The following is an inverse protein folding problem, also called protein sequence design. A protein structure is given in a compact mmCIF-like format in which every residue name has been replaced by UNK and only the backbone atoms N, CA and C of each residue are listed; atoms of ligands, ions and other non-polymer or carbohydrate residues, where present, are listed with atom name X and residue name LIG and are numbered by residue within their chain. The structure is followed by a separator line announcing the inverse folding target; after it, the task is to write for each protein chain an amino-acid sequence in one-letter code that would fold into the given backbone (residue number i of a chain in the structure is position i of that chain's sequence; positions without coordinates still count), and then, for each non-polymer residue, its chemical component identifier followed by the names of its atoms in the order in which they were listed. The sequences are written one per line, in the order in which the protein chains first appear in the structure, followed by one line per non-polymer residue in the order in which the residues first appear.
data_IF_622032241763
#
_entry.id   IF_622032241763
#
_cell.length_a   1.000
_cell.length_b   1.000
_cell.length_c   1.000
_cell.angle_alpha   90.00
_cell.angle_beta   90.00
_cell.angle_gamma   90.00
#
_symmetry.space_group_name_H-M   'P 1'
#
loop_
_entity.id
_entity.type
_entity.pdbx_description
1 polymer ?
#
# COMPACT_ATOMS: atom_id res chain seq x y z
N UNK A 1 0.98 -47.54 25.49
CA UNK A 1 -0.50 -47.46 25.59
C UNK A 1 -0.86 -46.31 26.29
N UNK A 2 -1.04 -45.16 25.16
CA UNK A 2 -1.24 -43.54 25.56
C UNK A 2 -2.99 -43.60 25.61
N UNK A 3 -3.92 -42.63 26.61
CA UNK A 3 -5.04 -42.53 26.04
C UNK A 3 -5.65 -41.25 25.54
N UNK A 4 -6.75 -41.98 24.87
CA UNK A 4 -7.23 -41.18 23.85
C UNK A 4 -8.16 -39.68 23.49
N UNK A 5 -8.22 -39.47 25.35
CA UNK A 5 -9.06 -39.13 25.97
C UNK A 5 -8.78 -37.00 26.44
N UNK A 6 -7.79 -36.58 25.70
CA UNK A 6 -7.34 -34.85 26.97
C UNK A 6 -7.12 -34.42 25.33
N UNK A 7 -8.00 -34.53 24.17
CA UNK A 7 -8.01 -33.58 23.62
C UNK A 7 -9.37 -33.08 23.40
N UNK A 8 -9.88 -32.07 24.26
CA UNK A 8 -11.48 -31.75 24.12
C UNK A 8 -11.45 -30.50 24.91
N UNK A 9 -11.59 -29.31 24.08
CA UNK A 9 -11.53 -28.26 25.10
C UNK A 9 -10.77 -27.29 25.46
N UNK A 10 -9.68 -26.57 24.73
CA UNK A 10 -9.31 -25.29 24.53
C UNK A 10 -10.35 -24.59 23.74
N UNK A 11 -11.43 -24.41 23.82
CA UNK A 11 -11.73 -22.89 23.91
C UNK A 11 -11.42 -21.55 24.44
N UNK A 12 -9.97 -21.18 23.68
CA UNK A 12 -9.12 -20.10 24.23
C UNK A 12 -10.41 -18.86 23.45
N UNK A 13 -10.48 -17.95 24.45
CA UNK A 13 -10.60 -16.53 24.04
C UNK A 13 -12.21 -16.40 24.59
N UNK A 14 -12.72 -17.26 25.64
CA UNK A 14 -14.09 -15.85 26.14
C UNK A 14 -13.14 -14.88 27.40
N UNK A 15 -12.42 -15.21 27.89
CA UNK A 15 -11.74 -14.11 29.26
C UNK A 15 -10.56 -13.54 29.47
N UNK A 16 -10.20 -13.11 28.20
CA UNK A 16 -9.02 -11.79 27.67
C UNK A 16 -9.43 -10.45 28.31
N UNK A 17 -9.16 -9.71 29.49
CA UNK A 17 -9.78 -9.10 30.40
C UNK A 17 -9.47 -7.28 29.23
N UNK A 18 -8.85 -7.74 28.40
CA UNK A 18 -7.79 -6.71 27.57
C UNK A 18 -9.29 -6.49 26.49
N UNK A 19 -10.51 -7.07 26.54
CA UNK A 19 -11.49 -7.03 25.26
C UNK A 19 -12.79 -6.47 26.26
N UNK A 20 -12.90 -5.24 26.51
CA UNK A 20 -14.38 -4.80 26.97
C UNK A 20 -15.80 -5.86 26.99
N UNK A 21 -16.19 -6.19 27.91
CA UNK A 21 -17.47 -7.26 27.58
C UNK A 21 -18.73 -6.32 27.13
N UNK A 22 -18.48 -5.07 26.26
CA UNK A 22 -19.58 -4.36 25.37
C UNK A 22 -19.11 -4.23 24.46
N UNK A 23 -18.36 -4.98 23.80
CA UNK A 23 -18.48 -5.50 22.27
C UNK A 23 -18.86 -6.70 21.75
N UNK A 24 -18.99 -7.96 22.72
CA UNK A 24 -19.84 -8.54 22.62
C UNK A 24 -21.03 -9.25 22.03
N UNK A 25 -21.72 -7.84 21.19
CA UNK A 25 -22.65 -8.09 20.45
C UNK A 25 -23.22 -8.35 19.57
N UNK A 26 -23.84 -9.53 19.42
CA UNK A 26 -24.14 -10.73 18.38
C UNK A 26 -24.08 -9.34 16.67
N UNK A 27 -22.44 -9.34 16.15
CA UNK A 27 -22.46 -9.05 15.10
C UNK A 27 -21.34 -8.40 14.82
N UNK A 28 -20.31 -8.79 13.69
CA UNK A 28 -19.41 -8.30 13.29
C UNK A 28 -19.50 -6.77 13.24
N UNK A 29 -18.28 -5.88 13.40
CA UNK A 29 -18.10 -4.27 13.13
C UNK A 29 -17.28 -4.08 11.78
N UNK A 30 -18.26 -3.44 11.00
CA UNK A 30 -17.79 -3.29 9.52
C UNK A 30 -16.97 -2.27 9.78
N UNK A 31 -15.79 -2.57 8.96
CA UNK A 31 -15.19 -1.08 8.51
C UNK A 31 -15.02 -0.61 7.40
N UNK A 32 -15.45 0.54 7.18
CA UNK A 32 -16.18 1.33 5.78
C UNK A 32 -14.65 1.71 5.01
N UNK A 33 -13.93 1.08 4.74
CA UNK A 33 -12.94 1.31 3.53
C UNK A 33 -13.33 2.60 2.78
N UNK A 34 -14.74 2.72 2.21
CA UNK A 34 -15.01 4.00 1.40
C UNK A 34 -14.75 5.16 1.74
N UNK A 35 -15.66 5.08 3.10
CA UNK A 35 -15.88 6.23 4.06
C UNK A 35 -14.65 6.94 3.95
N UNK A 36 -13.36 6.09 5.15
CA UNK A 36 -12.25 5.92 5.27
C UNK A 36 -11.30 6.52 3.90
N UNK A 37 -11.55 6.02 2.41
CA UNK A 37 -11.14 6.70 1.18
C UNK A 37 -11.49 8.01 0.98
N UNK A 38 -12.55 8.35 1.50
CA UNK A 38 -13.09 9.82 0.71
C UNK A 38 -12.93 10.60 2.32
N UNK A 39 -12.47 10.48 3.13
CA UNK A 39 -12.03 11.72 3.96
C UNK A 39 -10.73 11.44 3.60
N UNK A 40 -9.96 10.47 3.59
CA UNK A 40 -8.49 10.67 3.35
C UNK A 40 -8.35 11.67 2.29
N UNK A 41 -9.23 11.38 1.38
CA UNK A 41 -9.12 12.03 0.15
C UNK A 41 -9.49 13.56 0.30
N UNK A 42 -10.16 13.58 0.75
CA UNK A 42 -10.35 15.18 1.60
C UNK A 42 -9.72 15.80 2.12
N UNK A 43 -8.78 15.57 2.65
CA UNK A 43 -7.48 15.73 3.70
C UNK A 43 -6.40 15.98 2.59
N UNK A 44 -6.03 15.23 1.54
CA UNK A 44 -4.96 14.91 0.25
C UNK A 44 -5.25 16.44 -0.34
N UNK A 45 -6.61 16.53 -1.05
CA UNK A 45 -7.08 17.45 -1.43
C UNK A 45 -6.64 18.81 -1.05
N UNK A 46 -7.01 19.46 0.37
CA UNK A 46 -6.81 20.52 1.03
C UNK A 46 -5.30 20.53 0.92
N UNK A 47 -4.24 19.30 0.87
CA UNK A 47 -2.89 19.71 0.88
C UNK A 47 -2.43 19.59 -0.16
N UNK A 48 -3.17 19.05 -1.53
CA UNK A 48 -2.61 19.72 -2.51
C UNK A 48 -3.03 21.06 -2.55
N UNK A 49 -4.07 21.36 -2.72
CA UNK A 49 -4.41 23.14 -2.84
C UNK A 49 -3.60 24.07 -1.82
N UNK A 50 -2.46 23.56 -0.54
CA UNK A 50 -1.95 24.56 -0.30
C UNK A 50 -0.28 24.43 -1.19
N UNK A 51 -0.45 22.93 -1.32
CA UNK A 51 1.38 23.47 -2.10
C UNK A 51 0.75 24.19 -3.58
N UNK A 52 -0.26 24.04 -4.17
CA UNK A 52 -0.68 24.81 -5.79
C UNK A 52 -0.78 26.33 -5.60
N UNK A 53 -0.96 26.67 -4.16
CA UNK A 53 -0.72 27.86 -3.74
C UNK A 53 0.63 28.84 -3.15
N UNK A 54 1.51 27.70 -3.61
CA UNK A 54 3.08 27.91 -3.35
C UNK A 54 3.68 27.69 -4.69
N UNK A 55 2.70 27.25 -5.32
CA UNK A 55 3.49 27.29 -7.29
C UNK A 55 4.06 25.41 -7.39
N UNK A 56 3.40 24.79 -6.20
CA UNK A 56 3.79 23.21 -6.46
C UNK A 56 2.43 22.46 -6.60
N UNK A 57 2.35 21.92 -8.13
CA UNK A 57 1.54 21.17 -8.42
C UNK A 57 1.95 19.48 -7.96
N UNK A 58 1.56 18.87 -7.11
CA UNK A 58 1.99 18.01 -7.15
C UNK A 58 1.78 16.85 -8.23
N UNK A 59 2.49 15.72 -8.65
CA UNK A 59 2.31 15.40 -10.11
C UNK A 59 2.71 13.66 -10.08
N UNK A 60 1.92 12.71 -10.29
CA UNK A 60 1.79 11.50 -10.37
C UNK A 60 2.00 10.69 -11.51
N UNK A 61 3.49 10.40 -11.87
CA UNK A 61 3.16 9.41 -13.36
C UNK A 61 3.18 8.03 -13.07
N UNK A 62 2.21 7.38 -13.81
CA UNK A 62 1.28 5.88 -14.01
C UNK A 62 2.14 5.42 -15.11
N UNK A 63 2.98 3.95 -15.32
CA UNK A 63 2.94 3.26 -16.29
C UNK A 63 2.11 2.20 -16.45
N UNK A 64 1.62 1.90 -17.29
CA UNK A 64 1.27 0.49 -17.79
C UNK A 64 1.48 -0.24 -18.48
N UNK A 65 1.91 -1.20 -18.80
CA UNK A 65 2.35 -1.94 -19.81
C UNK A 65 1.02 -3.68 -20.02
N UNK A 66 1.20 -3.41 -21.20
CA UNK A 66 -0.44 -4.33 -21.78
C UNK A 66 -1.79 -4.06 -21.21
N UNK A 67 -2.28 -4.99 -21.67
CA UNK A 67 -3.80 -4.71 -21.68
C UNK A 67 -4.36 -5.37 -20.64
N UNK A 68 -4.00 -5.80 -19.56
CA UNK A 68 -4.84 -6.38 -18.48
C UNK A 68 -5.85 -5.41 -17.75
N UNK A 69 -7.52 -6.19 -18.23
CA UNK A 69 -8.38 -5.76 -16.93
C UNK A 69 -8.75 -4.91 -16.46
N UNK A 70 -8.15 -5.52 -15.32
CA UNK A 70 -7.92 -5.58 -14.07
C UNK A 70 -6.83 -4.26 -13.36
N UNK A 71 -5.61 -4.30 -14.26
CA UNK A 71 -4.90 -3.31 -14.53
C UNK A 71 -5.16 -2.12 -14.84
N UNK A 72 -5.77 -1.87 -16.07
CA UNK A 72 -6.22 -0.89 -16.86
C UNK A 72 -7.47 -0.21 -15.75
N UNK A 73 -8.39 -1.00 -15.07
CA UNK A 73 -9.56 -0.27 -14.31
C UNK A 73 -8.68 0.49 -12.81
N UNK A 74 -7.63 -0.44 -12.32
CA UNK A 74 -7.02 0.12 -11.07
C UNK A 74 -6.54 1.50 -11.95
N UNK A 75 -5.56 1.90 -12.92
CA UNK A 75 -4.95 2.73 -13.59
C UNK A 75 -5.91 3.82 -13.56
N UNK A 76 -7.29 4.03 -14.21
CA UNK A 76 -8.09 4.71 -14.28
C UNK A 76 -8.52 5.02 -13.34
N UNK A 77 -8.48 4.35 -12.19
CA UNK A 77 -9.15 4.75 -10.75
C UNK A 77 -8.25 5.62 -9.90
N UNK A 78 -7.02 5.12 -10.74
CA UNK A 78 -5.53 6.08 -9.58
C UNK A 78 -5.57 7.44 -10.28
N UNK A 79 -5.46 7.82 -11.66
CA UNK A 79 -5.57 8.83 -12.26
C UNK A 79 -6.89 9.88 -11.53
N UNK A 80 -8.14 9.35 -12.01
CA UNK A 80 -9.47 9.73 -11.15
C UNK A 80 -9.28 10.61 -10.04
N UNK A 81 -8.54 9.54 -9.26
CA UNK A 81 -8.66 9.94 -7.78
C UNK A 81 -7.38 11.20 -7.57
N UNK A 82 -6.20 10.95 -8.24
CA UNK A 82 -5.36 11.98 -8.46
C UNK A 82 -5.66 13.06 -8.99
N UNK A 83 -6.13 13.09 -9.82
CA UNK A 83 -7.05 14.52 -10.56
C UNK A 83 -7.72 14.93 -9.73
N UNK A 84 -8.77 14.50 -9.10
CA UNK A 84 -9.75 14.90 -8.06
C UNK A 84 -9.54 15.28 -6.83
N UNK A 85 -8.29 15.27 -6.54
CA UNK A 85 -7.45 15.58 -5.11
C UNK A 85 -6.61 17.01 -6.03
N UNK A 86 -6.66 17.49 -7.09
CA UNK A 86 -6.30 18.95 -7.09
C UNK A 86 -4.81 18.05 -7.77
N UNK A 87 -4.21 16.84 -8.03
CA UNK A 87 -2.70 16.61 -8.43
C UNK A 87 -3.10 16.22 -9.91
N UNK A 88 -1.87 16.74 -10.52
CA UNK A 88 -1.13 16.52 -11.86
C UNK A 88 -1.27 14.78 -12.07
N UNK A 89 -1.62 14.21 -13.27
CA UNK A 89 -1.39 13.18 -13.57
C UNK A 89 -1.16 12.92 -14.88
N UNK A 90 -0.25 12.04 -15.05
CA UNK A 90 0.89 11.40 -16.18
C UNK A 90 0.36 9.95 -16.47
N UNK A 91 -0.07 9.75 -17.41
CA UNK A 91 -0.20 7.88 -17.83
C UNK A 91 0.57 7.91 -19.18
N UNK A 92 1.68 6.77 -18.98
CA UNK A 92 2.12 6.14 -20.16
C UNK A 92 1.31 4.67 -20.45
N UNK A 93 1.25 4.23 -21.62
CA UNK A 93 0.34 2.81 -21.44
C UNK A 93 1.31 2.76 -23.05
N UNK A 94 2.05 1.08 -22.47
CA UNK A 94 2.51 0.34 -23.61
C UNK A 94 1.66 -0.90 -23.69
N UNK A 95 2.18 -0.74 -25.25
CA UNK A 95 1.48 -2.23 -25.80
C UNK A 95 2.09 -3.57 -24.76
N UNK A 96 1.54 -4.70 -24.63
CA UNK A 96 1.88 -5.94 -24.18
C UNK A 96 3.44 -6.14 -24.72
N UNK A 97 3.94 -6.49 -26.17
CA UNK A 97 4.71 -6.56 -26.26
C UNK A 97 6.35 -5.77 -26.20
N UNK A 98 6.35 -4.64 -25.59
CA UNK A 98 6.57 -3.47 -25.76
C UNK A 98 8.11 -3.79 -25.47
N UNK A 99 9.20 -2.90 -25.49
CA UNK A 99 10.63 -3.03 -25.16
C UNK A 99 10.92 -2.73 -24.02
N UNK A 100 11.48 -3.31 -22.99
CA UNK A 100 11.67 -3.14 -21.83
C UNK A 100 12.46 -1.88 -21.48
N UNK A 101 13.91 -1.56 -22.08
CA UNK A 101 13.98 -0.43 -22.56
C UNK A 101 13.91 0.37 -22.97
N UNK A 102 12.30 0.71 -23.55
CA UNK A 102 11.75 1.89 -24.18
C UNK A 102 11.18 2.08 -22.43
N UNK A 103 10.41 1.44 -21.10
CA UNK A 103 9.94 1.64 -20.48
C UNK A 103 11.27 2.25 -19.27
N UNK A 104 12.30 1.30 -19.34
CA UNK A 104 13.31 1.81 -18.62
C UNK A 104 13.69 3.33 -18.60
N UNK A 105 13.80 3.28 -20.21
CA UNK A 105 14.20 4.79 -20.48
C UNK A 105 13.41 6.23 -19.96
N UNK A 106 12.27 5.76 -20.15
CA UNK A 106 10.77 6.44 -19.62
C UNK A 106 10.92 6.83 -18.02
N UNK A 107 11.32 5.42 -17.35
CA UNK A 107 11.63 5.80 -16.17
C UNK A 107 12.61 6.97 -15.72
N UNK A 108 13.29 6.74 -16.58
CA UNK A 108 14.89 7.67 -16.66
C UNK A 108 14.54 8.69 -16.79
N UNK A 109 13.64 9.52 -17.88
CA UNK A 109 13.40 10.92 -18.14
C UNK A 109 12.40 11.19 -16.81
N UNK A 110 11.09 10.45 -16.41
CA UNK A 110 10.54 10.79 -15.65
C UNK A 110 11.38 11.15 -13.77
N UNK A 111 11.96 10.31 -13.48
CA UNK A 111 13.47 10.53 -12.91
C UNK A 111 13.68 11.84 -12.67
N UNK A 112 14.28 11.87 -13.67
CA UNK A 112 14.92 13.91 -14.34
C UNK A 112 14.38 14.85 -14.51
N UNK A 113 13.07 14.61 -14.57
CA UNK A 113 11.93 15.36 -14.52
C UNK A 113 11.82 16.16 -12.69
N UNK A 114 11.90 17.08 -12.54
CA UNK A 114 11.54 17.90 -11.07
C UNK A 114 10.37 18.28 -10.98
N UNK A 115 9.37 18.10 -12.18
CA UNK A 115 7.55 18.38 -12.25
C UNK A 115 7.25 17.29 -11.80
N UNK A 116 7.59 16.07 -11.90
CA UNK A 116 7.11 14.75 -11.20
C UNK A 116 7.73 14.39 -10.03
N UNK A 117 7.32 14.01 -9.34
CA UNK A 117 6.91 14.13 -7.80
C UNK A 117 6.68 12.21 -7.27
N UNK A 118 5.96 11.50 -8.18
CA UNK A 118 5.80 9.82 -7.87
C UNK A 118 5.81 9.33 -8.95
N UNK A 119 6.32 8.15 -8.87
CA UNK A 119 6.38 7.80 -10.22
C UNK A 119 5.70 6.23 -10.00
N UNK A 120 4.75 5.29 -10.31
CA UNK A 120 3.90 4.32 -10.41
C UNK A 120 3.99 3.22 -11.53
N UNK A 121 4.39 1.92 -11.21
CA UNK A 121 4.48 1.03 -12.39
C UNK A 121 3.41 0.06 -12.65
N UNK A 122 2.39 -0.04 -12.99
CA UNK A 122 1.44 -0.88 -12.50
C UNK A 122 1.83 -2.24 -12.95
N UNK A 123 1.63 -2.86 -12.01
CA UNK A 123 2.26 -4.70 -11.61
C UNK A 123 0.59 -5.31 -11.86
N UNK A 124 0.58 -6.66 -12.69
CA UNK A 124 1.49 -7.49 -13.23
C UNK A 124 2.51 -7.16 -14.66
N UNK A 125 3.75 -6.86 -14.38
CA UNK A 125 4.29 -6.72 -16.11
C UNK A 125 4.03 -7.82 -16.65
N UNK A 126 4.52 -7.58 -18.37
CA UNK A 126 4.16 -8.86 -18.88
C UNK A 126 5.71 -9.73 -19.00
N UNK A 127 5.05 -10.98 -18.95
CA UNK A 127 6.40 -12.05 -18.88
C UNK A 127 7.60 -11.76 -19.29
N UNK A 128 8.28 -10.79 -20.17
CA UNK A 128 9.42 -10.47 -20.64
C UNK A 128 10.00 -9.41 -19.64
N UNK A 129 9.30 -8.84 -19.15
CA UNK A 129 9.99 -7.59 -18.24
C UNK A 129 10.57 -8.54 -17.16
N UNK A 130 11.67 -7.62 -16.50
CA UNK A 130 12.12 -7.92 -15.25
C UNK A 130 11.53 -6.95 -14.50
N UNK A 131 10.39 -7.30 -14.02
CA UNK A 131 9.82 -6.17 -12.75
C UNK A 131 10.58 -6.36 -11.47
N UNK A 132 11.56 -6.30 -10.96
CA UNK A 132 12.32 -6.30 -10.05
C UNK A 132 13.53 -5.17 -10.41
N UNK A 133 13.87 -5.48 -11.48
CA UNK A 133 14.99 -4.33 -11.86
C UNK A 133 13.89 -3.23 -12.89
N UNK A 134 12.92 -2.98 -12.50
CA UNK A 134 11.87 -1.80 -13.56
C UNK A 134 11.54 -1.24 -12.26
N UNK A 135 11.15 -1.74 -10.97
CA UNK A 135 11.04 -1.41 -9.74
C UNK A 135 12.13 -0.90 -9.28
N UNK A 136 13.09 -1.45 -9.27
CA UNK A 136 14.41 -0.58 -8.94
C UNK A 136 15.35 0.17 -9.71
N UNK A 137 14.84 0.47 -11.43
CA UNK A 137 15.13 1.56 -12.20
C UNK A 137 13.84 2.87 -11.42
N UNK A 138 13.07 3.39 -10.66
CA UNK A 138 12.87 4.14 -9.97
C UNK A 138 13.73 5.01 -8.97
N UNK A 139 13.37 6.18 -9.01
CA UNK A 139 14.08 6.78 -7.66
C UNK A 139 13.74 6.48 -6.45
N UNK A 140 14.01 6.14 -5.52
CA UNK A 140 13.87 5.91 -3.85
C UNK A 140 12.44 6.92 -3.69
N UNK A 141 13.11 8.14 -3.69
CA UNK A 141 12.55 9.47 -3.56
C UNK A 141 10.77 9.37 -4.12
N UNK A 142 10.74 8.72 -5.40
CA UNK A 142 9.50 9.39 -6.53
C UNK A 142 8.74 7.86 -6.21
N UNK A 143 9.64 6.83 -5.88
CA UNK A 143 8.90 5.24 -5.38
C UNK A 143 7.77 5.50 -4.71
N UNK A 144 6.23 6.02 -4.94
CA UNK A 144 5.40 6.01 -4.06
C UNK A 144 4.81 4.65 -3.68
N UNK A 145 4.80 3.46 -4.48
CA UNK A 145 4.32 2.15 -4.35
C UNK A 145 5.56 1.91 -2.75
N UNK A 146 6.62 2.43 -2.28
CA UNK A 146 7.47 1.66 -1.55
C UNK A 146 8.18 0.38 -1.69
N UNK A 147 8.29 0.00 -3.02
CA UNK A 147 8.80 -1.35 -3.49
C UNK A 147 9.92 -1.40 -4.09
N UNK A 148 10.85 -0.01 -4.48
CA UNK A 148 12.25 -0.26 -4.32
C UNK A 148 13.16 -0.45 -2.98
N UNK A 149 13.91 -1.12 -2.98
CA UNK A 149 14.59 -1.68 -1.97
C UNK A 149 15.26 -0.63 -0.83
N UNK A 150 15.73 0.34 -0.90
CA UNK A 150 15.73 1.40 -0.18
C UNK A 150 14.36 1.04 0.47
N UNK A 151 13.36 2.03 -0.15
CA UNK A 151 12.29 2.28 0.80
C UNK A 151 11.62 0.93 1.94
N UNK A 152 12.08 0.12 1.35
CA UNK A 152 11.95 -1.82 2.42
C UNK A 152 12.41 -1.79 3.26
N UNK A 153 14.05 -1.31 3.14
CA UNK A 153 15.11 -1.48 3.65
C UNK A 153 14.55 -0.16 4.88
N UNK A 154 14.09 1.15 4.95
CA UNK A 154 13.71 1.95 5.59
C UNK A 154 12.42 1.41 6.07
N UNK A 155 12.09 0.95 5.96
CA UNK A 155 10.36 0.55 6.60
C UNK A 155 10.87 -0.41 7.54
N UNK A 156 12.22 -1.26 7.39
CA UNK A 156 12.12 -2.44 8.44
C UNK A 156 13.31 -1.77 9.33
N UNK A 157 13.81 -0.71 8.83
CA UNK A 157 14.47 0.12 10.11
C UNK A 157 13.70 1.12 10.93
N UNK A 158 12.34 1.24 10.94
CA UNK A 158 11.34 2.28 11.17
C UNK A 158 11.46 3.64 10.67
N UNK A 159 12.03 3.65 9.75
CA UNK A 159 12.23 4.98 9.18
C UNK A 159 11.81 5.06 7.52
N UNK A 160 10.54 4.76 7.40
CA UNK A 160 10.23 4.72 6.44
C UNK A 160 9.58 6.01 5.54
N UNK A 161 10.35 6.40 4.53
CA UNK A 161 9.95 7.09 3.48
C UNK A 161 8.88 6.97 2.86
N UNK A 162 8.46 5.88 2.04
CA UNK A 162 7.44 5.39 1.32
C UNK A 162 6.56 4.32 2.12
N UNK A 163 5.53 3.83 2.25
CA UNK A 163 5.15 2.57 3.04
C UNK A 163 4.16 1.98 1.97
N UNK A 164 4.33 0.78 1.41
CA UNK A 164 3.23 0.02 0.61
C UNK A 164 1.65 0.58 1.16
N UNK A 165 1.18 0.89 -0.71
CA UNK A 165 -0.46 1.29 0.00
C UNK A 165 -0.94 0.56 0.60
N UNK A 166 -0.94 -1.13 0.43
CA UNK A 166 -2.06 -1.91 0.92
C UNK A 166 -2.01 -1.73 2.11
N UNK A 167 -0.25 -2.43 2.99
CA UNK A 167 -0.33 -2.65 4.39
C UNK A 167 -0.78 -1.09 5.06
N UNK A 168 -0.21 0.19 4.30
CA UNK A 168 -0.54 1.06 5.04
C UNK A 168 -2.31 1.53 4.89
N UNK A 169 -2.89 1.38 3.84
CA UNK A 169 -4.27 1.21 4.02
C UNK A 169 -5.13 -0.01 4.91
N UNK A 170 -4.52 -1.03 5.20
CA UNK A 170 -5.19 -1.84 6.68
C UNK A 170 -4.66 -1.24 7.85
N UNK A 171 -3.27 -0.39 7.88
CA UNK A 171 -3.05 0.14 9.23
C UNK A 171 -4.02 1.49 9.34
N UNK A 172 -4.14 2.26 8.36
CA UNK A 172 -5.48 3.45 8.58
C UNK A 172 -6.59 2.73 8.82
N UNK A 173 -7.07 1.56 7.72
CA UNK A 173 -8.29 0.54 9.17
C UNK A 173 -8.22 0.13 10.34
N UNK A 174 -7.46 -0.35 11.05
CA UNK A 174 -7.06 -0.45 12.23
C UNK A 174 -6.92 0.79 12.92
N UNK A 175 -6.49 1.62 12.60
CA UNK A 175 -5.93 2.97 13.57
C UNK A 175 -8.02 3.67 13.31
N UNK A 176 -8.47 4.00 12.79
CA UNK A 176 -9.88 4.19 12.76
C UNK A 176 -11.28 3.60 13.50
N UNK A 177 -10.48 2.12 13.42
CA UNK A 177 -10.91 1.14 14.24
C UNK A 177 -10.77 1.32 15.61
N UNK A 178 -9.70 2.10 15.99
CA UNK A 178 -9.14 2.32 17.39
C UNK A 178 -8.81 0.65 18.26
N UNK A 179 -8.28 -0.32 16.94
CA UNK A 179 -7.77 -1.40 17.70
C UNK A 179 -6.26 -0.96 18.16
N UNK A 180 -6.37 -1.71 19.55
CA UNK A 180 -5.30 -1.96 20.14
C UNK A 180 -3.95 -2.68 19.80
N UNK A 181 -3.06 -2.02 19.01
CA UNK A 181 -2.15 -2.92 18.80
C UNK A 181 -1.03 -3.52 19.32
N UNK A 182 -0.52 -2.29 20.18
CA UNK A 182 0.35 -2.59 21.49
C UNK A 182 0.05 -3.73 22.13
N UNK A 183 1.22 -4.49 22.13
CA UNK A 183 0.88 -6.44 22.77
C UNK A 183 -0.21 -7.24 22.02
N UNK A 184 -0.46 -6.75 21.06
CA UNK A 184 -1.27 -8.02 20.36
C UNK A 184 -0.72 -9.11 19.43
N UNK A 185 -1.41 -10.52 19.27
CA UNK A 185 -0.38 -11.20 18.83
C UNK A 185 -1.51 -11.14 17.29
N UNK A 186 -0.75 -10.95 16.47
CA UNK A 186 -1.17 -10.62 14.28
C UNK A 186 -0.68 -11.86 14.45
N UNK A 187 -1.31 -12.56 12.82
CA UNK A 187 -0.91 -13.75 11.98
C UNK A 187 -1.35 -13.04 10.81
N UNK A 188 -0.26 -13.39 10.21
CA UNK A 188 -0.37 -13.06 8.69
C UNK A 188 -0.48 -13.60 7.63
N UNK A 189 -1.94 -14.35 7.38
CA UNK A 189 -1.77 -15.47 6.14
C UNK A 189 -1.24 -14.30 4.23
N UNK A 190 0.50 -14.54 4.14
CA UNK A 190 0.87 -14.20 2.86
C UNK A 190 2.40 -13.58 3.07
N UNK A 191 2.85 -13.77 2.21
CA UNK A 191 4.63 -13.23 2.04
C UNK A 191 5.17 -12.49 1.17
N UNK A 192 4.33 -12.05 0.79
CA UNK A 192 4.47 -11.42 -0.39
C UNK A 192 5.37 -9.65 0.03
N UNK A 193 6.70 -9.57 -1.25
CA UNK A 193 7.31 -8.11 -1.09
C UNK A 193 6.36 -6.89 -1.02
N UNK A 194 5.34 -6.73 -1.65
CA UNK A 194 4.16 -5.59 -1.36
C UNK A 194 3.16 -5.51 -0.90
N UNK A 195 2.70 -6.62 -0.31
CA UNK A 195 1.82 -6.87 1.39
C UNK A 195 1.95 -7.55 2.43
N UNK A 196 2.44 -8.99 2.12
CA UNK A 196 2.97 -9.52 3.39
C UNK A 196 3.70 -9.26 4.35
N UNK A 197 4.89 -8.98 3.98
CA UNK A 197 6.41 -8.83 4.66
C UNK A 197 6.15 -6.99 4.67
N UNK A 198 5.75 -5.96 4.09
CA UNK A 198 5.29 -4.84 4.86
C UNK A 198 4.59 -4.85 5.45
N UNK A 199 3.41 -5.46 5.79
CA UNK A 199 2.69 -5.78 6.78
C UNK A 199 2.75 -6.14 8.08
N UNK A 200 3.94 -7.11 7.93
CA UNK A 200 4.62 -7.81 9.21
C UNK A 200 5.53 -7.11 9.69
N UNK A 201 6.55 -5.65 8.98
CA UNK A 201 7.32 -4.30 9.86
C UNK A 201 6.40 -3.11 10.41
N UNK A 202 5.21 -3.13 9.66
CA UNK A 202 4.21 -1.90 10.42
C UNK A 202 3.32 -2.61 11.61
N UNK A 203 3.19 -4.07 11.94
CA UNK A 203 2.47 -4.36 13.15
C UNK A 203 3.60 -4.71 13.92
N UNK A 204 5.19 -4.71 13.22
CA UNK A 204 6.13 -4.64 14.35
C UNK A 204 6.14 -3.35 14.91
N UNK A 205 6.19 -2.48 14.36
CA UNK A 205 6.38 -0.92 14.74
C UNK A 205 5.64 -0.49 15.83
N UNK A 206 4.63 -1.52 15.68
CA UNK A 206 3.28 -0.93 16.88
C UNK A 206 3.59 -1.86 17.90
N UNK A 207 4.53 -2.63 17.82
CA UNK A 207 4.99 -3.41 19.07
C UNK A 207 3.81 -5.05 19.33
N UNK A 208 3.28 -5.26 18.14
CA UNK A 208 2.75 -6.32 18.25
C UNK A 208 3.84 -7.64 18.11
N UNK A 209 3.12 -8.81 18.60
CA UNK A 209 3.87 -10.17 18.26
C UNK A 209 2.96 -10.73 16.78
N UNK A 210 4.20 -10.89 15.90
CA UNK A 210 3.62 -11.05 14.14
C UNK A 210 3.86 -12.63 14.37
#
# INVERSE_FOLDING_TARGET
ECSPDERSNRAAGRDDPRVPARDLVLGARIIDGNALAAEVRGQLAERAAALKAKGITPCLAVILVGEDPASAVYVRNKVAASEKAGMRSLKDVYAADADPATVLGRIAELNADPSVHGILVQLPLPKHFDSDAVLEAIAPEKDVDGFHAENVGALMQGNPRFIPCTPYGVMKMLESAKVPLKGAEAVIVGRSNIVGKPMAMLLLAQSCTV
#
